data_IF_276688127452
#
_entry.id   IF_276688127452
#
_cell.length_a   1.000
_cell.length_b   1.000
_cell.length_c   1.000
_cell.angle_alpha   90.00
_cell.angle_beta   90.00
_cell.angle_gamma   90.00
#
_symmetry.space_group_name_H-M   'P 1'
#
loop_
_entity.id
_entity.type
_entity.pdbx_description
1 polymer ?
#
# COMPACT_ATOMS: atom_id res chain seq x y z
N UNK A 1 29.11 4.52 26.81
CA UNK A 1 28.49 3.66 26.83
C UNK A 1 27.35 4.32 26.89
N UNK A 2 26.72 5.14 25.54
CA UNK A 2 25.72 6.01 25.28
C UNK A 2 24.62 5.31 25.22
N UNK A 3 24.03 5.63 26.67
CA UNK A 3 21.83 6.00 26.45
C UNK A 3 21.47 5.23 25.32
N UNK A 4 20.95 3.91 25.20
CA UNK A 4 20.11 3.67 24.91
C UNK A 4 18.68 4.27 25.22
N UNK A 5 17.78 4.86 24.11
CA UNK A 5 16.80 4.91 24.24
C UNK A 5 16.07 6.27 24.93
N UNK A 6 16.66 7.04 24.24
CA UNK A 6 16.24 8.49 24.45
C UNK A 6 15.15 8.81 23.31
N UNK A 7 14.18 8.26 23.70
CA UNK A 7 12.50 9.01 23.44
C UNK A 7 12.29 9.38 21.80
N UNK A 8 12.24 8.55 20.47
CA UNK A 8 11.16 9.68 19.58
C UNK A 8 11.34 9.21 17.98
N UNK A 9 12.84 9.00 18.31
CA UNK A 9 13.70 8.99 16.92
C UNK A 9 15.44 8.49 17.00
N UNK A 10 15.14 7.61 16.09
CA UNK A 10 16.82 6.83 16.48
C UNK A 10 17.15 8.15 15.36
N UNK A 11 18.45 8.41 15.77
CA UNK A 11 19.53 9.54 14.91
C UNK A 11 20.00 9.00 13.73
N UNK A 12 20.23 9.86 12.89
CA UNK A 12 20.25 9.65 11.32
C UNK A 12 21.61 8.06 11.60
N UNK A 13 22.46 8.03 11.86
CA UNK A 13 23.34 6.86 12.27
C UNK A 13 22.63 5.57 12.85
N UNK A 14 21.90 5.88 13.61
CA UNK A 14 21.09 4.34 14.20
C UNK A 14 20.43 3.78 13.56
N UNK A 15 19.60 5.00 12.37
CA UNK A 15 18.50 4.34 11.40
C UNK A 15 19.22 3.26 10.81
N UNK A 16 20.56 3.93 10.73
CA UNK A 16 21.72 3.46 9.64
C UNK A 16 22.06 1.81 9.68
N UNK A 17 22.43 2.19 11.02
CA UNK A 17 22.76 0.56 11.90
C UNK A 17 21.53 -0.15 11.58
N UNK A 18 20.31 0.15 12.01
CA UNK A 18 19.00 -0.60 11.97
C UNK A 18 18.81 -1.13 10.53
N UNK A 19 18.62 -0.07 9.62
CA UNK A 19 18.56 -0.46 8.32
C UNK A 19 19.80 -1.66 7.71
N UNK A 20 21.00 -1.46 7.99
CA UNK A 20 22.11 -2.58 7.35
C UNK A 20 21.99 -3.44 7.95
N UNK A 21 21.28 -3.87 9.82
CA UNK A 21 20.75 -5.26 10.25
C UNK A 21 19.73 -6.15 9.51
N UNK A 22 18.92 -5.13 8.81
CA UNK A 22 17.24 -5.32 8.41
C UNK A 22 18.24 -6.07 6.66
N UNK A 23 18.69 -5.01 6.15
CA UNK A 23 19.40 -5.43 4.95
C UNK A 23 20.01 -6.82 5.28
N UNK A 24 20.95 -7.32 6.04
CA UNK A 24 21.82 -8.58 6.12
C UNK A 24 20.79 -9.63 6.48
N UNK A 25 20.35 -9.54 7.30
CA UNK A 25 18.66 -10.66 7.73
C UNK A 25 17.63 -10.44 6.33
N UNK A 26 17.60 -9.97 5.85
CA UNK A 26 16.00 -10.26 4.73
C UNK A 26 17.05 -10.31 3.29
N UNK A 27 18.51 -9.69 3.20
CA UNK A 27 19.03 -8.86 1.97
C UNK A 27 18.54 -7.93 1.28
N UNK A 28 19.11 -7.03 0.78
CA UNK A 28 18.87 -5.99 0.19
C UNK A 28 18.39 -6.23 -1.41
N UNK A 29 18.14 -7.03 -1.85
CA UNK A 29 16.99 -7.51 -3.16
C UNK A 29 15.17 -7.76 -2.71
N UNK A 30 15.23 -8.39 -0.86
CA UNK A 30 14.12 -8.74 -0.93
C UNK A 30 13.28 -7.60 -0.25
N UNK A 31 13.40 -6.14 0.09
CA UNK A 31 12.66 -5.58 0.44
C UNK A 31 12.26 -5.03 -0.69
N UNK A 32 12.84 -4.22 -1.80
CA UNK A 32 12.41 -3.76 -3.58
C UNK A 32 11.62 -4.66 -3.87
N UNK A 33 12.01 -6.43 -3.87
CA UNK A 33 11.25 -7.36 -4.97
C UNK A 33 9.73 -7.35 -3.81
N UNK A 34 9.71 -7.41 -2.75
CA UNK A 34 8.18 -7.06 -1.60
C UNK A 34 7.64 -5.96 -1.85
N UNK A 35 8.44 -4.85 -2.11
CA UNK A 35 7.26 -3.77 -2.39
C UNK A 35 7.10 -3.25 -3.84
N UNK A 36 8.22 -3.59 -5.04
CA UNK A 36 7.46 -4.27 -6.34
C UNK A 36 5.98 -5.53 -6.47
N UNK A 37 6.30 -6.13 -5.75
CA UNK A 37 4.90 -7.33 -5.73
C UNK A 37 3.76 -6.52 -4.62
N UNK A 38 4.27 -6.18 -3.71
CA UNK A 38 3.02 -5.29 -3.02
C UNK A 38 2.29 -4.03 -3.97
N UNK A 39 3.10 -3.18 -4.57
CA UNK A 39 2.50 -2.16 -5.39
C UNK A 39 1.82 -3.35 -6.57
N UNK A 40 2.11 -4.06 -6.87
CA UNK A 40 1.35 -4.48 -8.39
C UNK A 40 0.23 -5.25 -7.42
N UNK A 41 -0.09 -5.73 -6.39
CA UNK A 41 -1.21 -6.42 -5.96
C UNK A 41 -1.94 -5.06 -5.65
N UNK A 42 -1.60 -3.76 -4.90
CA UNK A 42 -2.37 -3.15 -4.82
C UNK A 42 -3.06 -1.95 -6.14
N UNK A 43 -2.34 -1.76 -6.58
CA UNK A 43 -2.72 -1.31 -7.96
C UNK A 43 -4.02 -2.49 -8.80
N UNK A 44 -3.43 -3.61 -8.86
CA UNK A 44 -4.08 -5.07 -9.34
C UNK A 44 -5.97 -4.76 -8.86
N UNK A 45 -5.87 -4.53 -7.17
CA UNK A 45 -6.99 -4.09 -6.16
C UNK A 45 -7.62 -3.35 -6.58
N UNK A 46 -6.75 -1.86 -6.64
CA UNK A 46 -7.31 -0.88 -7.02
C UNK A 46 -8.65 -1.07 -8.65
N UNK A 47 -7.57 -1.36 -9.52
CA UNK A 47 -8.46 -1.55 -10.80
C UNK A 47 -9.56 -2.57 -10.77
N UNK A 48 -9.86 -3.59 -10.31
CA UNK A 48 -10.78 -4.14 -10.27
C UNK A 48 -11.31 -3.88 -9.50
N UNK A 49 -11.52 -3.22 -7.87
CA UNK A 49 -12.88 -2.04 -7.39
C UNK A 49 -13.02 -1.08 -7.91
N UNK A 50 -12.23 -0.69 -9.26
CA UNK A 50 -13.24 0.70 -10.13
C UNK A 50 -13.95 0.12 -10.68
N UNK A 51 -13.22 -0.51 -11.35
CA UNK A 51 -14.39 -1.57 -12.51
C UNK A 51 -15.78 -2.07 -12.19
N UNK A 52 -15.44 -2.38 -10.62
CA UNK A 52 -16.97 -3.19 -9.85
C UNK A 52 -17.97 -1.77 -9.85
N UNK A 53 -16.86 -0.72 -9.21
CA UNK A 53 -17.73 0.33 -9.27
C UNK A 53 -18.51 0.94 -9.95
N UNK A 54 -17.67 1.04 -11.18
CA UNK A 54 -18.46 1.34 -12.49
C UNK A 54 -19.17 0.86 -12.85
N UNK A 55 -19.50 -0.28 -12.82
CA UNK A 55 -20.22 -1.40 -13.17
C UNK A 55 -21.70 -1.21 -11.97
N UNK A 56 -21.73 -0.76 -11.16
CA UNK A 56 -22.99 -0.72 -10.21
C UNK A 56 -23.63 0.60 -10.41
N UNK A 57 -22.54 1.75 -10.50
CA UNK A 57 -23.24 2.90 -10.88
C UNK A 57 -24.00 2.54 -12.49
N UNK A 58 -22.99 2.02 -13.41
CA UNK A 58 -24.12 1.76 -14.63
C UNK A 58 -25.34 1.09 -14.34
N UNK A 59 -25.13 0.51 -13.85
CA UNK A 59 -26.61 -0.80 -13.52
C UNK A 59 -27.79 0.13 -12.47
N UNK A 60 -26.92 0.83 -11.87
CA UNK A 60 -27.88 1.99 -10.40
C UNK A 60 -28.16 2.73 -11.79
N UNK A 61 -28.13 3.38 -12.39
CA UNK A 61 -27.98 4.44 -13.46
C UNK A 61 -29.67 3.69 -14.31
N UNK A 62 -29.41 2.68 -14.94
CA UNK A 62 -30.25 2.14 -15.80
C UNK A 62 -31.38 1.90 -14.92
N UNK A 63 -31.54 1.14 -13.75
CA UNK A 63 -32.76 0.93 -12.92
C UNK A 63 -33.66 2.24 -12.31
N UNK A 64 -32.32 3.61 -12.45
CA UNK A 64 -33.34 4.72 -11.94
C UNK A 64 -34.10 5.31 -13.96
N UNK A 65 -33.37 4.60 -14.43
CA UNK A 65 -34.03 6.10 -15.67
C UNK A 65 -35.32 5.02 -15.98
N UNK A 66 -35.67 3.94 -16.14
CA UNK A 66 -36.91 3.44 -16.51
C UNK A 66 -37.82 3.22 -15.47
N UNK A 67 -37.88 4.08 -14.38
CA UNK A 67 -39.23 4.53 -13.89
C UNK A 67 -39.94 5.61 -14.48
N UNK A 68 -40.87 5.59 -15.27
CA UNK A 68 -41.99 6.64 -16.08
C UNK A 68 -42.00 7.93 -15.31
N UNK A 69 -41.56 8.56 -15.98
CA UNK A 69 -42.06 10.24 -14.99
C UNK A 69 -43.75 10.40 -15.55
N UNK A 70 -44.06 9.79 -14.13
CA UNK A 70 -45.15 10.25 -13.73
C UNK A 70 -45.70 12.17 -13.55
#
# INVERSE_FOLDING_TARGET
MNTIFAFGMPGGWELIVIVFIVLIFFGAKKIPELARGLGKGIREFKDATKEIKDEIQEGVKEVKEDKPKS
#
